data_IF_862878536113
#
_entry.id   IF_862878536113
#
_cell.length_a   1.000
_cell.length_b   1.000
_cell.length_c   1.000
_cell.angle_alpha   90.00
_cell.angle_beta   90.00
_cell.angle_gamma   90.00
#
_symmetry.space_group_name_H-M   'P 1'
#
loop_
_entity.id
_entity.type
_entity.pdbx_description
1 polymer ?
#
# COMPACT_ATOMS: atom_id res chain seq x y z
N UNK A 1 0.94 -38.99 -2.42
CA UNK A 1 2.30 -38.08 -2.63
C UNK A 1 2.22 -36.85 -3.37
N UNK A 2 0.78 -36.54 -3.75
CA UNK A 2 0.89 -35.07 -4.47
C UNK A 2 0.18 -33.99 -3.60
N UNK A 3 -0.20 -34.42 -2.56
CA UNK A 3 -1.30 -33.21 -1.54
C UNK A 3 -0.13 -32.67 -0.74
N UNK A 4 1.32 -32.17 -1.08
CA UNK A 4 2.41 -31.90 0.17
C UNK A 4 3.15 -30.78 -1.13
N UNK A 5 2.76 -30.89 -1.78
CA UNK A 5 3.58 -29.84 -3.28
C UNK A 5 2.72 -28.52 -3.37
N UNK A 6 1.27 -28.47 -3.04
CA UNK A 6 0.71 -27.40 -3.13
C UNK A 6 0.26 -26.51 -2.22
N UNK A 7 1.42 -26.76 -0.97
CA UNK A 7 1.06 -25.63 0.11
C UNK A 7 2.22 -24.90 0.24
N UNK A 8 3.21 -25.27 -0.51
CA UNK A 8 4.72 -24.59 -0.50
C UNK A 8 5.10 -23.31 -1.40
N UNK A 9 3.58 -23.15 -2.30
CA UNK A 9 3.37 -21.50 -2.76
C UNK A 9 2.84 -20.30 -2.18
N UNK A 10 2.50 -20.64 -1.21
CA UNK A 10 2.24 -19.02 -0.34
C UNK A 10 2.70 -18.50 1.04
N UNK A 11 3.86 -19.42 1.14
CA UNK A 11 4.70 -19.24 2.60
C UNK A 11 5.71 -18.12 2.25
N UNK A 12 6.37 -18.05 1.33
CA UNK A 12 7.94 -17.60 0.79
C UNK A 12 7.46 -15.85 1.06
N UNK A 13 6.51 -14.82 1.22
CA UNK A 13 6.69 -13.71 0.80
C UNK A 13 6.59 -13.37 3.15
N UNK A 14 5.86 -14.63 3.62
CA UNK A 14 5.75 -14.40 5.16
C UNK A 14 6.92 -14.92 5.54
N UNK A 15 7.52 -16.04 5.47
CA UNK A 15 9.02 -16.20 6.26
C UNK A 15 10.11 -15.61 5.99
N UNK A 16 10.14 -14.23 5.06
CA UNK A 16 11.08 -13.53 4.37
C UNK A 16 10.97 -12.09 5.85
N UNK A 17 9.53 -11.77 5.68
CA UNK A 17 9.23 -10.12 6.58
C UNK A 17 9.38 -11.29 8.04
N UNK A 18 9.10 -12.50 8.04
CA UNK A 18 9.28 -12.72 9.98
C UNK A 18 10.71 -13.13 10.42
N UNK A 19 11.89 -13.51 8.79
CA UNK A 19 13.06 -13.46 8.84
C UNK A 19 13.67 -12.16 9.25
N UNK A 20 13.35 -10.76 8.62
CA UNK A 20 13.58 -9.76 9.04
C UNK A 20 13.61 -9.07 10.18
N UNK A 21 12.46 -9.36 10.86
CA UNK A 21 11.81 -8.71 12.09
C UNK A 21 12.40 -9.50 13.31
N UNK A 22 13.03 -10.28 13.19
CA UNK A 22 14.05 -11.80 13.69
C UNK A 22 15.42 -11.09 13.97
N UNK A 23 15.98 -10.45 12.16
CA UNK A 23 17.24 -9.63 12.23
C UNK A 23 16.61 -8.64 13.09
N UNK A 24 15.96 -7.89 13.03
CA UNK A 24 15.74 -6.39 13.55
C UNK A 24 15.65 -7.15 15.35
N UNK A 25 14.75 -7.87 15.49
CA UNK A 25 15.30 -8.41 17.19
C UNK A 25 16.23 -9.03 17.79
N UNK A 26 17.33 -9.67 17.06
CA UNK A 26 18.72 -9.92 17.17
C UNK A 26 19.84 -8.87 16.93
N UNK A 27 19.64 -7.81 16.07
CA UNK A 27 20.08 -6.45 16.44
C UNK A 27 20.09 -5.84 17.99
N UNK A 28 19.02 -5.77 18.08
CA UNK A 28 18.43 -5.38 19.25
C UNK A 28 18.57 -5.94 20.71
N UNK A 29 19.07 -6.92 20.37
CA UNK A 29 19.54 -7.84 22.07
C UNK A 29 20.54 -7.39 21.85
N UNK A 30 21.55 -7.85 20.44
CA UNK A 30 23.54 -7.12 20.55
C UNK A 30 23.31 -5.35 21.26
N UNK A 31 22.88 -4.64 20.83
CA UNK A 31 22.49 -3.36 21.32
C UNK A 31 21.94 -3.18 23.35
N UNK A 32 21.43 -3.97 23.29
CA UNK A 32 20.92 -4.10 25.16
C UNK A 32 22.09 -4.67 25.21
N UNK A 33 22.31 -5.56 25.52
CA UNK A 33 23.82 -6.43 25.83
C UNK A 33 24.83 -4.86 26.43
N UNK A 34 25.45 -4.58 25.12
CA UNK A 34 26.11 -3.56 24.84
C UNK A 34 25.51 -2.30 26.14
N UNK A 35 24.85 -1.96 26.11
CA UNK A 35 24.02 -0.99 26.51
C UNK A 35 23.81 -1.20 28.10
N UNK A 36 23.65 -2.44 28.71
CA UNK A 36 23.57 -2.48 29.95
C UNK A 36 24.66 -2.42 30.36
N UNK A 37 26.42 -3.05 29.86
CA UNK A 37 27.41 -3.35 29.80
C UNK A 37 27.53 -1.27 29.99
N UNK A 38 27.49 -0.93 29.63
CA UNK A 38 27.72 0.60 29.44
C UNK A 38 27.45 1.34 30.50
N UNK A 39 25.98 1.09 31.41
CA UNK A 39 25.05 1.07 32.21
C UNK A 39 25.53 0.53 33.69
N UNK A 40 26.67 -0.42 33.37
CA UNK A 40 27.09 -1.30 34.74
C UNK A 40 28.84 -0.47 35.01
N UNK A 41 29.11 0.56 33.67
CA UNK A 41 30.41 1.34 33.91
C UNK A 41 30.15 2.52 33.94
N UNK A 42 28.42 3.10 34.30
CA UNK A 42 28.32 4.38 35.16
C UNK A 42 27.53 4.17 36.39
N UNK A 43 28.95 4.04 37.17
CA UNK A 43 29.02 3.93 38.64
C UNK A 43 28.56 5.08 39.27
N UNK A 44 29.35 6.28 38.77
CA UNK A 44 28.83 8.02 39.59
C UNK A 44 28.06 8.56 39.35
N UNK A 45 26.69 8.01 38.51
CA UNK A 45 25.71 8.78 38.30
C UNK A 45 24.83 7.55 38.07
N UNK A 46 24.00 7.72 39.37
CA UNK A 46 22.66 6.30 39.30
C UNK A 46 21.76 7.03 38.25
N UNK A 47 21.80 8.42 38.32
CA UNK A 47 20.51 8.99 37.32
C UNK A 47 20.52 8.25 35.96
N UNK A 48 21.90 8.74 35.55
CA UNK A 48 22.37 8.44 34.00
C UNK A 48 22.06 6.92 33.72
N UNK A 49 22.60 6.27 34.97
CA UNK A 49 22.60 4.58 34.32
C UNK A 49 20.98 4.48 34.38
N UNK A 50 20.17 4.95 35.09
CA UNK A 50 18.67 4.16 35.21
C UNK A 50 18.02 4.56 34.26
N UNK A 51 18.63 5.95 33.28
CA UNK A 51 18.00 6.51 32.06
C UNK A 51 18.25 5.59 30.82
N UNK A 52 19.61 5.01 31.34
CA UNK A 52 20.12 3.87 29.83
C UNK A 52 19.67 2.88 30.04
N UNK A 53 19.14 2.11 31.38
CA UNK A 53 18.51 1.13 31.43
C UNK A 53 16.87 1.39 30.78
N UNK A 54 16.28 2.00 31.23
CA UNK A 54 14.60 2.60 30.81
C UNK A 54 15.32 2.34 29.37
N UNK A 55 15.66 3.38 28.48
CA UNK A 55 15.57 3.64 27.18
C UNK A 55 16.03 1.89 26.54
N UNK A 56 16.57 1.45 27.08
CA UNK A 56 17.25 -0.44 27.07
C UNK A 56 16.21 -1.11 26.97
N UNK A 57 14.91 -1.11 27.97
CA UNK A 57 14.31 -1.81 28.36
C UNK A 57 12.92 -1.28 27.42
N UNK A 58 12.64 -0.44 27.09
CA UNK A 58 12.10 -0.13 26.06
C UNK A 58 12.13 -0.44 24.67
N UNK A 59 13.34 0.04 24.79
CA UNK A 59 13.64 -0.20 22.96
C UNK A 59 13.45 -2.04 23.01
N UNK A 60 13.17 -3.22 23.80
CA UNK A 60 13.21 -4.46 23.90
C UNK A 60 11.64 -4.53 23.78
N UNK A 61 11.12 -3.80 24.34
CA UNK A 61 9.72 -3.88 24.68
C UNK A 61 9.36 -3.42 23.19
N UNK A 62 9.81 -1.99 22.65
CA UNK A 62 9.30 -1.70 21.29
C UNK A 62 9.36 -2.93 20.45
N UNK A 63 10.59 -3.91 20.07
CA UNK A 63 11.10 -4.95 19.55
C UNK A 63 10.37 -6.04 19.65
N UNK A 64 10.30 -6.10 20.87
CA UNK A 64 9.27 -7.20 21.01
C UNK A 64 7.52 -7.30 20.28
N UNK A 65 7.36 -5.95 20.39
CA UNK A 65 5.48 -5.42 20.18
C UNK A 65 6.00 -5.43 18.35
N UNK A 66 6.80 -5.36 18.00
CA UNK A 66 7.13 -5.01 16.39
C UNK A 66 7.44 -6.86 16.36
N UNK A 67 7.69 -7.45 16.56
CA UNK A 67 7.80 -8.84 15.96
C UNK A 67 6.73 -9.49 16.28
N UNK A 68 5.81 -9.02 17.39
CA UNK A 68 4.52 -9.83 17.60
C UNK A 68 3.48 -9.23 16.55
N UNK A 69 3.91 -8.25 16.13
CA UNK A 69 2.84 -7.75 15.43
C UNK A 69 3.33 -8.23 14.28
N UNK A 70 4.06 -8.69 13.31
CA UNK A 70 4.79 -8.95 12.45
C UNK A 70 4.08 -10.19 12.05
N UNK A 71 4.22 -11.17 13.27
CA UNK A 71 3.94 -12.55 12.78
C UNK A 71 1.90 -12.49 13.00
N UNK A 72 1.25 -11.82 13.34
CA UNK A 72 -0.18 -11.69 13.53
C UNK A 72 -0.35 -11.00 11.93
N UNK A 73 0.33 -10.38 12.13
CA UNK A 73 0.41 -9.30 10.31
C UNK A 73 0.57 -10.11 9.39
N UNK A 74 1.73 -10.68 9.60
CA UNK A 74 2.10 -11.58 8.19
C UNK A 74 1.30 -12.37 7.50
N UNK A 75 0.20 -13.03 7.58
CA UNK A 75 -0.39 -13.64 6.55
C UNK A 75 -1.68 -12.37 6.09
N UNK A 76 -1.82 -11.20 6.51
CA UNK A 76 -2.39 -10.03 5.93
C UNK A 76 -1.99 -8.85 5.50
N UNK A 77 -0.32 -9.31 5.06
CA UNK A 77 0.49 -8.23 5.27
C UNK A 77 0.23 -7.01 3.78
N UNK A 78 -0.22 -7.74 2.89
CA UNK A 78 -0.92 -7.40 1.58
C UNK A 78 -1.63 -6.22 2.12
N UNK A 79 -2.43 -5.89 2.91
CA UNK A 79 -3.18 -5.10 3.07
C UNK A 79 -2.66 -3.60 3.58
N UNK A 80 -3.25 -2.72 3.31
CA UNK A 80 -2.57 -0.81 3.47
C UNK A 80 -2.26 -0.78 4.88
N UNK A 81 -3.23 -1.01 5.66
CA UNK A 81 -3.65 -1.04 6.90
C UNK A 81 -2.50 -1.92 7.60
N UNK A 82 -2.15 -2.85 7.16
CA UNK A 82 -1.50 -4.03 7.89
C UNK A 82 0.27 -3.76 7.77
N UNK A 83 0.22 -2.72 6.79
CA UNK A 83 2.05 -2.30 6.54
C UNK A 83 2.01 -1.07 6.85
N UNK A 84 1.01 0.02 7.29
CA UNK A 84 1.37 0.78 7.87
C UNK A 84 1.29 0.63 9.56
N UNK A 85 0.64 -0.16 10.02
CA UNK A 85 0.41 -0.73 11.42
C UNK A 85 2.34 -1.08 11.99
N UNK A 86 2.78 -1.90 10.74
CA UNK A 86 3.88 -2.41 10.69
C UNK A 86 5.53 -1.38 10.53
N UNK A 87 5.06 -0.46 9.78
CA UNK A 87 5.54 0.52 9.52
C UNK A 87 5.86 1.75 11.30
N UNK A 88 4.92 1.51 11.68
CA UNK A 88 4.72 2.43 12.99
C UNK A 88 5.24 2.00 13.89
N UNK A 89 4.98 0.23 14.31
CA UNK A 89 5.93 -0.11 15.16
C UNK A 89 7.21 -0.50 15.01
N UNK A 90 7.58 -0.37 13.45
CA UNK A 90 9.40 -0.23 13.12
C UNK A 90 9.97 1.49 13.55
N UNK A 91 8.93 2.61 13.22
CA UNK A 91 9.42 3.79 13.96
C UNK A 91 9.44 3.68 15.07
N UNK A 92 8.62 3.22 16.33
CA UNK A 92 8.44 3.53 17.23
C UNK A 92 9.81 2.33 18.19
N UNK A 93 10.50 1.53 17.19
CA UNK A 93 11.71 1.14 17.92
C UNK A 93 12.87 1.81 17.11
N UNK A 94 12.72 2.49 15.89
CA UNK A 94 13.91 3.35 15.85
C UNK A 94 13.75 4.51 16.70
N UNK A 95 12.53 5.42 17.21
CA UNK A 95 12.88 6.44 18.57
C UNK A 95 13.51 6.04 19.48
N UNK A 96 13.05 4.59 20.23
CA UNK A 96 13.33 3.88 21.20
C UNK A 96 14.91 3.87 21.34
N UNK A 97 15.68 3.09 19.77
CA UNK A 97 16.75 3.47 19.61
C UNK A 97 17.77 4.47 19.80
N UNK A 98 17.31 5.69 19.48
CA UNK A 98 17.64 7.06 19.48
C UNK A 98 17.59 7.88 20.76
N UNK A 99 16.50 7.31 21.43
CA UNK A 99 16.70 7.32 23.02
C UNK A 99 17.93 6.75 23.57
N UNK A 100 18.14 5.68 23.36
CA UNK A 100 19.75 4.68 24.11
C UNK A 100 20.47 5.39 23.77
N UNK A 101 20.80 5.86 22.06
CA UNK A 101 22.06 6.55 21.79
C UNK A 101 22.35 7.85 22.67
N UNK A 102 21.38 8.96 22.59
CA UNK A 102 21.17 9.71 23.46
C UNK A 102 21.65 9.39 25.11
N UNK A 103 20.66 8.73 25.88
CA UNK A 103 21.26 8.20 27.07
C UNK A 103 22.88 7.65 27.39
N UNK A 104 23.26 6.98 26.36
CA UNK A 104 24.84 6.63 26.14
C UNK A 104 25.19 8.07 25.57
N UNK A 105 25.43 8.85 24.63
CA UNK A 105 26.20 10.19 24.75
C UNK A 105 26.39 10.69 26.38
N UNK A 106 24.80 11.26 26.65
CA UNK A 106 24.97 12.45 27.91
C UNK A 106 25.68 11.42 29.10
N UNK A 107 26.83 10.04 29.06
CA UNK A 107 27.36 9.37 30.06
C UNK A 107 28.77 9.43 29.54
N UNK A 108 28.92 10.42 28.59
CA UNK A 108 30.68 11.17 27.72
C UNK A 108 30.36 11.69 29.45
N UNK A 109 29.89 12.80 30.17
CA UNK A 109 29.91 13.87 30.56
C UNK A 109 30.25 13.60 32.32
N UNK A 110 29.92 12.00 32.31
CA UNK A 110 30.20 11.15 34.16
C UNK A 110 31.30 11.03 34.60
N UNK A 111 31.81 11.79 35.53
CA UNK A 111 33.11 11.49 35.86
C UNK A 111 33.12 9.89 36.28
N UNK A 112 34.58 8.87 35.77
CA UNK A 112 34.51 7.76 35.40
C UNK A 112 35.88 7.33 35.74
N UNK A 113 35.63 6.59 36.62
CA UNK A 113 37.11 5.88 37.14
C UNK A 113 38.13 5.62 35.84
N UNK A 114 37.68 4.62 34.56
CA UNK A 114 38.26 4.42 33.52
C UNK A 114 37.98 5.47 32.54
N UNK A 115 37.85 6.24 31.70
CA UNK A 115 37.13 7.04 30.90
C UNK A 115 37.40 6.42 29.37
N UNK A 116 38.23 5.93 29.16
CA UNK A 116 38.64 5.31 27.90
C UNK A 116 37.96 3.98 27.95
N UNK A 117 37.25 3.20 28.83
CA UNK A 117 36.58 1.93 28.33
C UNK A 117 35.24 2.58 28.15
N UNK A 118 34.74 3.58 29.21
CA UNK A 118 32.94 4.43 28.79
C UNK A 118 33.05 4.79 27.76
N UNK A 119 34.38 5.54 27.00
CA UNK A 119 34.26 5.95 25.47
C UNK A 119 34.08 4.88 24.69
N UNK A 120 34.94 3.92 25.07
CA UNK A 120 34.63 2.19 23.79
C UNK A 120 33.53 1.86 23.93
N UNK A 121 32.53 1.89 25.14
CA UNK A 121 31.15 0.90 25.08
C UNK A 121 30.40 1.98 24.31
N UNK A 122 30.54 3.28 25.02
CA UNK A 122 29.28 4.45 24.23
C UNK A 122 29.45 3.96 22.74
N UNK A 123 30.85 3.73 21.73
CA UNK A 123 31.30 3.74 20.71
C UNK A 123 30.53 2.35 20.07
N UNK A 124 30.88 1.23 21.14
CA UNK A 124 30.28 0.10 20.58
C UNK A 124 28.44 0.17 20.68
N UNK A 125 27.88 0.69 21.67
CA UNK A 125 26.59 0.93 21.81
C UNK A 125 26.09 1.91 20.75
N UNK A 126 26.91 2.61 19.44
CA UNK A 126 26.36 3.40 18.86
C UNK A 126 26.40 2.47 17.51
N UNK A 127 27.35 1.89 17.68
CA UNK A 127 27.78 0.91 15.85
C UNK A 127 26.37 -0.25 16.21
N UNK A 128 26.16 -0.86 17.21
CA UNK A 128 24.71 -1.77 17.52
C UNK A 128 23.85 -0.67 17.69
N UNK A 129 23.07 0.10 17.36
CA UNK A 129 22.16 1.24 17.30
C UNK A 129 22.30 1.56 16.39
N UNK A 130 23.18 1.34 15.32
CA UNK A 130 23.21 1.47 13.73
C UNK A 130 23.16 0.27 13.06
N UNK A 131 23.49 -0.67 13.46
CA UNK A 131 23.04 -2.15 12.97
C UNK A 131 21.26 -2.60 13.07
N UNK A 132 20.66 -1.85 14.63
CA UNK A 132 19.01 -2.23 14.90
C UNK A 132 18.52 -1.42 13.45
N UNK A 133 18.97 -0.01 13.27
CA UNK A 133 18.53 1.07 12.39
C UNK A 133 18.20 0.30 11.13
N UNK A 134 19.94 -0.19 10.53
CA UNK A 134 20.12 -0.93 9.10
C UNK A 134 18.70 -2.51 9.29
N UNK A 135 18.81 -3.23 9.96
CA UNK A 135 17.74 -4.18 10.18
C UNK A 135 16.53 -3.36 9.89
N UNK A 136 16.07 -2.59 10.88
CA UNK A 136 14.91 -1.74 10.64
C UNK A 136 14.53 -1.64 9.30
N UNK A 137 15.62 -0.40 8.38
CA UNK A 137 15.18 0.15 7.18
C UNK A 137 15.32 -1.26 5.77
N UNK A 138 16.35 -2.60 6.17
CA UNK A 138 15.63 -3.25 5.38
C UNK A 138 14.06 -4.03 5.42
N UNK A 139 13.66 -4.17 6.73
CA UNK A 139 12.54 -4.49 6.72
C UNK A 139 11.30 -3.76 6.33
N UNK A 140 11.77 -1.98 6.51
CA UNK A 140 10.77 -1.21 6.17
C UNK A 140 10.60 -1.14 4.64
N UNK A 141 12.17 -1.18 4.23
CA UNK A 141 12.21 -1.33 2.52
C UNK A 141 11.23 -2.55 2.25
N UNK A 142 11.41 -3.95 2.69
CA UNK A 142 10.70 -5.18 2.54
C UNK A 142 9.22 -4.36 2.51
N UNK A 143 8.49 -3.69 3.89
CA UNK A 143 7.33 -3.52 3.63
C UNK A 143 6.82 -2.04 2.39
N UNK A 144 7.85 -1.45 2.02
CA UNK A 144 8.16 -0.52 0.75
C UNK A 144 7.36 -1.43 -0.93
N UNK A 145 8.19 -2.68 -0.78
CA UNK A 145 8.31 -3.43 -1.88
C UNK A 145 6.89 -5.00 -2.03
N UNK A 146 6.77 -4.53 -1.05
CA UNK A 146 5.70 -5.71 -0.85
C UNK A 146 4.64 -5.24 -0.28
N UNK A 147 4.58 -3.81 -0.45
CA UNK A 147 3.44 -2.77 -0.19
C UNK A 147 3.34 -2.76 -2.02
N UNK A 148 2.01 -3.49 -2.41
CA UNK A 148 1.90 -2.75 -3.63
C UNK A 148 1.39 -1.26 -3.61
N UNK A 149 2.85 -0.90 -4.24
CA UNK A 149 2.48 0.90 -4.34
C UNK A 149 0.83 0.92 -4.65
N UNK A 150 -0.20 1.31 -3.22
CA UNK A 150 -1.48 1.72 -4.00
C UNK A 150 -0.91 3.04 -4.69
N UNK A 151 -1.12 2.79 -6.22
CA UNK A 151 0.01 3.42 -7.15
C UNK A 151 -0.74 3.33 -8.59
N UNK A 152 -1.56 4.52 -8.86
CA UNK A 152 -1.22 5.00 -10.55
C UNK A 152 -2.24 4.56 -11.39
N UNK A 153 -3.29 4.67 -10.45
CA UNK A 153 -4.74 5.39 -11.54
C UNK A 153 -4.15 7.02 -11.09
N UNK A 154 -3.65 7.45 -11.11
CA UNK A 154 -3.34 8.97 -11.36
C UNK A 154 -2.63 9.02 -12.78
N UNK A 155 -2.05 8.08 -13.28
CA UNK A 155 -1.19 8.55 -14.31
C UNK A 155 -2.21 8.56 -15.74
N UNK A 156 -3.38 7.39 -15.87
CA UNK A 156 -4.33 7.14 -16.93
C UNK A 156 -5.29 7.86 -16.46
N UNK A 157 -5.48 8.38 -15.22
CA UNK A 157 -6.66 9.18 -14.84
C UNK A 157 -6.01 10.65 -14.82
N UNK A 158 -5.09 11.46 -14.86
CA UNK A 158 -4.72 12.54 -15.24
C UNK A 158 -4.58 12.76 -16.70
N UNK A 159 -4.59 11.17 -17.25
CA UNK A 159 -4.35 11.06 -18.82
C UNK A 159 -5.50 11.82 -19.48
N UNK A 160 -6.75 10.82 -18.90
CA UNK A 160 -7.98 11.03 -19.45
C UNK A 160 -8.70 12.52 -19.32
N UNK A 161 -8.64 13.18 -17.50
CA UNK A 161 -8.75 13.87 -17.37
C UNK A 161 -8.35 15.13 -18.10
N UNK A 162 -6.87 15.09 -18.54
CA UNK A 162 -6.39 16.32 -19.49
C UNK A 162 -6.77 16.33 -20.65
N UNK A 163 -7.46 15.08 -21.09
CA UNK A 163 -7.81 14.84 -22.89
C UNK A 163 -8.85 15.20 -22.64
N UNK A 164 -9.91 14.88 -22.16
CA UNK A 164 -11.19 15.70 -21.50
C UNK A 164 -11.02 17.03 -21.67
N UNK A 165 -10.30 17.77 -21.31
CA UNK A 165 -10.07 18.94 -20.74
C UNK A 165 -9.61 19.91 -21.85
N UNK A 166 -8.51 19.13 -22.79
CA UNK A 166 -8.13 19.10 -23.98
C UNK A 166 -10.20 19.08 -25.46
N UNK A 167 -10.40 17.99 -25.18
CA UNK A 167 -11.82 18.23 -26.22
C UNK A 167 -12.65 19.17 -25.66
N UNK A 168 -12.75 20.26 -24.23
CA UNK A 168 -13.57 21.44 -23.47
C UNK A 168 -13.17 22.08 -24.44
N UNK A 169 -11.68 22.22 -24.54
CA UNK A 169 -11.09 23.75 -25.17
C UNK A 169 -11.18 23.80 -26.85
N UNK A 170 -12.07 22.81 -27.48
CA UNK A 170 -11.57 22.76 -28.83
C UNK A 170 -12.48 23.88 -29.37
N UNK A 171 -13.20 24.45 -29.17
CA UNK A 171 -13.77 25.79 -29.09
C UNK A 171 -14.06 26.95 -28.57
N UNK A 172 -12.81 27.02 -27.59
CA UNK A 172 -13.25 28.00 -26.80
C UNK A 172 -11.89 28.80 -26.40
N UNK A 173 -10.65 27.73 -26.32
CA UNK A 173 -9.24 28.77 -25.94
C UNK A 173 -8.09 27.83 -26.83
N UNK A 174 -7.39 28.32 -27.92
CA UNK A 174 -6.00 27.68 -28.34
C UNK A 174 -5.19 27.55 -27.15
N UNK A 175 -4.70 28.38 -26.36
CA UNK A 175 -3.89 28.69 -25.02
C UNK A 175 -4.32 27.55 -24.04
N UNK A 176 -5.40 27.69 -23.83
CA UNK A 176 -5.46 26.65 -22.71
C UNK A 176 -5.80 25.32 -23.48
N UNK A 177 -6.26 25.16 -24.65
CA UNK A 177 -5.95 23.66 -25.68
C UNK A 177 -4.60 23.14 -25.51
N UNK A 178 -2.88 24.28 -25.94
CA UNK A 178 -1.95 23.74 -25.48
C UNK A 178 -1.47 22.87 -24.15
N UNK A 179 -2.03 23.88 -23.28
CA UNK A 179 -1.68 23.64 -21.75
C UNK A 179 -2.39 22.39 -21.57
N UNK A 180 -2.96 22.03 -21.89
CA UNK A 180 -4.00 20.72 -21.87
C UNK A 180 -3.29 19.72 -22.66
N UNK A 181 -3.02 20.23 -23.52
CA UNK A 181 -1.62 19.38 -24.37
C UNK A 181 -0.56 19.03 -23.78
N UNK A 182 0.05 19.47 -23.43
CA UNK A 182 1.07 19.36 -22.44
C UNK A 182 0.91 18.79 -21.18
N UNK A 183 0.28 18.98 -20.64
CA UNK A 183 -0.49 17.80 -19.16
C UNK A 183 -0.86 16.80 -19.63
N UNK A 184 -1.51 16.37 -20.89
CA UNK A 184 -1.36 14.61 -21.69
C UNK A 184 -0.29 14.24 -21.87
N UNK A 185 0.95 15.11 -22.31
CA UNK A 185 2.11 14.71 -22.33
C UNK A 185 2.95 14.49 -21.04
N UNK A 186 2.62 14.99 -19.85
CA UNK A 186 3.47 14.71 -18.88
C UNK A 186 2.82 13.27 -17.84
N UNK A 187 1.32 13.45 -18.17
CA UNK A 187 0.69 11.92 -18.07
C UNK A 187 1.00 10.69 -18.41
N UNK A 188 1.54 11.25 -20.30
CA UNK A 188 1.91 10.02 -20.61
C UNK A 188 3.31 9.29 -20.41
N UNK A 189 4.39 10.45 -20.00
CA UNK A 189 5.57 10.31 -20.05
C UNK A 189 5.82 9.40 -18.37
N UNK A 190 4.71 9.40 -17.99
CA UNK A 190 4.48 8.69 -16.35
C UNK A 190 3.92 7.38 -17.01
N UNK A 191 3.36 7.18 -17.54
CA UNK A 191 2.69 6.02 -18.14
C UNK A 191 3.92 4.83 -18.58
N UNK A 192 4.48 5.69 -19.53
CA UNK A 192 5.84 5.35 -20.28
C UNK A 192 6.76 4.33 -18.96
N UNK A 193 6.80 5.24 -18.02
CA UNK A 193 8.13 5.10 -17.11
C UNK A 193 7.54 3.76 -16.40
N UNK A 194 5.86 3.97 -16.46
CA UNK A 194 5.49 2.58 -15.71
C UNK A 194 4.96 1.09 -16.37
N UNK A 195 5.44 1.56 -17.68
CA UNK A 195 5.36 0.38 -18.37
C UNK A 195 6.74 -0.15 -19.03
N UNK A 196 7.42 0.81 -18.96
CA UNK A 196 8.77 0.05 -18.66
C UNK A 196 9.49 -0.90 -17.38
N UNK A 197 8.59 -0.21 -16.32
CA UNK A 197 9.62 -0.93 -14.55
C UNK A 197 8.81 -2.05 -15.11
N UNK A 198 7.10 -2.18 -15.21
CA UNK A 198 6.79 -3.77 -15.50
C UNK A 198 7.35 -4.48 -16.58
N UNK A 199 7.77 -3.88 -17.59
CA UNK A 199 8.48 -4.82 -18.91
C UNK A 199 9.87 -5.44 -17.92
N UNK A 200 10.86 -4.99 -17.42
CA UNK A 200 12.17 -5.24 -16.19
C UNK A 200 10.77 -6.50 -14.75
N UNK A 201 10.24 -6.06 -14.53
CA UNK A 201 9.60 -7.23 -13.82
C UNK A 201 9.12 -8.60 -14.28
N UNK A 202 8.63 -8.12 -15.30
CA UNK A 202 8.54 -9.42 -16.05
C UNK A 202 9.33 -10.41 -16.69
N UNK A 203 10.35 -10.58 -16.02
CA UNK A 203 11.93 -10.98 -16.05
C UNK A 203 11.96 -12.60 -16.61
N UNK A 204 11.12 -13.37 -17.11
CA UNK A 204 11.11 -14.86 -17.72
C UNK A 204 10.29 -14.76 -19.13
N UNK A 205 9.36 -13.71 -19.01
CA UNK A 205 8.63 -13.35 -20.27
C UNK A 205 9.11 -13.03 -21.69
N UNK A 206 10.37 -13.21 -22.01
CA UNK A 206 10.57 -12.37 -23.63
C UNK A 206 9.68 -11.62 -24.10
N UNK A 207 8.58 -12.37 -24.97
CA UNK A 207 7.48 -11.90 -25.66
C UNK A 207 6.46 -10.74 -24.95
N UNK A 208 6.45 -10.70 -23.89
CA UNK A 208 5.50 -10.05 -22.72
C UNK A 208 6.68 -8.80 -22.75
N UNK A 209 7.70 -8.89 -22.27
CA UNK A 209 8.44 -7.99 -22.20
C UNK A 209 8.73 -7.08 -23.74
N UNK A 210 9.02 -8.10 -24.59
CA UNK A 210 9.29 -7.22 -26.03
C UNK A 210 8.11 -6.05 -26.37
N UNK A 211 6.64 -6.67 -26.19
CA UNK A 211 5.42 -6.49 -26.21
C UNK A 211 5.58 -5.03 -25.69
N UNK A 212 5.40 -4.63 -24.42
CA UNK A 212 5.70 -3.69 -23.60
C UNK A 212 6.55 -2.56 -24.11
N UNK A 213 7.68 -3.47 -24.04
CA UNK A 213 8.94 -2.05 -25.06
C UNK A 213 8.17 -1.40 -26.50
N UNK A 214 7.45 -2.33 -26.90
CA UNK A 214 6.81 -1.88 -28.19
C UNK A 214 6.15 -0.81 -28.17
N UNK A 215 4.91 -1.04 -27.12
CA UNK A 215 3.84 -0.03 -26.74
C UNK A 215 4.56 0.94 -25.94
N UNK A 216 5.73 1.11 -25.21
CA UNK A 216 6.27 2.14 -24.58
C UNK A 216 6.98 3.10 -25.28
N UNK A 217 7.31 2.67 -26.74
CA UNK A 217 7.64 3.21 -27.75
C UNK A 217 7.05 3.87 -28.72
N UNK A 218 6.05 3.10 -29.07
CA UNK A 218 4.67 3.83 -29.83
C UNK A 218 3.89 5.05 -28.70
N UNK A 219 3.98 5.12 -27.87
CA UNK A 219 3.71 6.33 -26.68
C UNK A 219 4.82 7.19 -26.88
N UNK A 220 5.83 7.09 -27.14
CA UNK A 220 6.99 8.10 -26.85
C UNK A 220 6.97 8.79 -27.67
N UNK A 221 6.52 7.94 -29.00
CA UNK A 221 6.81 8.84 -30.50
C UNK A 221 5.75 9.31 -30.75
N UNK A 222 4.50 9.04 -29.96
CA UNK A 222 3.13 10.05 -30.35
C UNK A 222 3.29 11.27 -29.37
N UNK A 223 3.83 10.97 -28.13
CA UNK A 223 4.07 11.63 -27.19
C UNK A 223 4.71 13.11 -27.80
N UNK A 224 5.53 12.56 -28.52
CA UNK A 224 6.73 13.67 -29.35
C UNK A 224 5.80 14.38 -30.32
N UNK A 225 5.09 13.96 -31.38
CA UNK A 225 4.42 14.41 -32.00
C UNK A 225 3.25 15.21 -31.81
N UNK A 226 2.74 14.74 -30.35
CA UNK A 226 1.69 15.81 -29.71
C UNK A 226 2.55 17.47 -29.49
N UNK A 227 3.50 16.66 -28.86
CA UNK A 227 4.45 18.44 -27.99
C UNK A 227 4.89 19.04 -29.59
N UNK A 228 5.01 18.77 -30.40
CA UNK A 228 5.34 19.08 -31.50
C UNK A 228 4.21 20.18 -32.27
N UNK A 229 3.09 19.21 -32.02
CA UNK A 229 1.85 20.01 -32.57
C UNK A 229 1.44 21.15 -31.35
N UNK A 230 1.57 20.94 -30.49
CA UNK A 230 1.44 22.16 -28.91
C UNK A 230 2.44 22.97 -29.00
N UNK A 231 3.30 23.16 -29.58
CA UNK A 231 4.64 24.05 -29.44
C UNK A 231 3.98 25.24 -30.77
N UNK A 232 4.15 24.15 -32.50
CA UNK A 232 3.51 24.97 -33.36
C UNK A 232 2.09 25.73 -32.74
N UNK A 233 1.04 24.99 -32.39
CA UNK A 233 0.32 25.99 -31.89
C UNK A 233 0.10 27.07 -31.07
N UNK A 234 0.73 26.60 -30.23
CA UNK A 234 1.80 27.88 -29.35
C UNK A 234 2.22 29.15 -29.98
N UNK A 235 2.87 29.12 -31.11
CA UNK A 235 3.22 29.93 -31.90
C UNK A 235 1.87 31.43 -32.56
N UNK A 236 1.21 30.17 -32.78
CA UNK A 236 -0.01 30.99 -33.30
C UNK A 236 -1.11 30.40 -32.60
N UNK A 237 -2.27 30.38 -31.66
CA UNK A 237 -3.00 29.98 -30.82
C UNK A 237 -4.38 29.73 -31.61
N UNK A 238 -4.61 31.04 -33.09
CA UNK A 238 -6.03 30.90 -33.70
C UNK A 238 -5.89 30.47 -34.97
N UNK A 239 -4.79 29.66 -35.07
CA UNK A 239 -4.59 29.30 -36.44
C UNK A 239 -5.42 27.65 -36.73
N UNK A 240 -6.84 27.48 -36.98
CA UNK A 240 -7.76 26.66 -37.25
C UNK A 240 -6.79 25.80 -37.39
N UNK A 241 -5.65 25.53 -38.42
CA UNK A 241 -5.61 24.25 -39.08
C UNK A 241 -4.20 23.58 -38.29
N UNK A 242 -3.43 24.62 -37.07
CA UNK A 242 -2.55 23.84 -36.22
C UNK A 242 -3.33 23.66 -35.00
N UNK A 243 -4.55 23.97 -35.02
CA UNK A 243 -5.14 23.54 -33.68
C UNK A 243 -5.96 22.36 -34.25
N UNK A 244 -6.24 21.94 -35.19
CA UNK A 244 -7.02 20.86 -35.75
C UNK A 244 -5.68 19.77 -36.12
N UNK A 245 -4.41 20.34 -36.38
CA UNK A 245 -2.91 19.09 -36.28
C UNK A 245 -3.22 18.75 -34.52
N UNK A 246 -3.08 19.83 -33.82
CA UNK A 246 -3.14 19.29 -32.42
C UNK A 246 -4.09 18.74 -31.44
N UNK A 247 -5.39 18.66 -32.15
CA UNK A 247 -6.22 17.64 -31.77
C UNK A 247 -6.03 16.35 -32.51
N UNK A 248 -5.54 16.11 -33.71
CA UNK A 248 -5.88 15.02 -34.45
C UNK A 248 -4.77 14.23 -33.75
N UNK A 249 -3.01 14.69 -33.20
CA UNK A 249 -2.56 14.00 -32.33
C UNK A 249 -2.27 13.97 -31.12
N UNK A 250 -3.62 14.35 -30.25
CA UNK A 250 -4.28 14.17 -29.33
C UNK A 250 -4.84 13.28 -29.30
N UNK A 251 -5.93 13.06 -30.31
CA UNK A 251 -6.91 11.54 -30.40
C UNK A 251 -5.79 10.28 -31.16
N UNK A 252 -4.55 10.66 -31.56
CA UNK A 252 -4.09 9.61 -32.15
C UNK A 252 -3.23 8.73 -30.95
N UNK A 253 -2.86 10.19 -29.87
CA UNK A 253 -2.57 9.40 -28.42
C UNK A 253 -3.03 8.41 -27.66
N UNK A 254 -4.16 9.30 -27.80
CA UNK A 254 -5.63 8.45 -26.73
C UNK A 254 -5.99 7.44 -27.06
N UNK A 255 -5.95 6.98 -28.75
CA UNK A 255 -6.40 5.58 -28.87
C UNK A 255 -4.94 4.69 -28.80
N UNK A 256 -3.65 5.12 -29.08
CA UNK A 256 -2.29 4.73 -28.33
C UNK A 256 -2.11 4.41 -26.84
N UNK A 257 -2.70 5.52 -26.27
CA UNK A 257 -2.45 5.15 -25.00
C UNK A 257 -3.79 4.15 -24.51
N UNK A 258 -4.95 4.13 -24.68
CA UNK A 258 -5.92 3.19 -24.73
C UNK A 258 -5.63 1.69 -24.99
N UNK A 259 -4.90 0.99 -26.03
CA UNK A 259 -4.61 -0.23 -26.87
C UNK A 259 -3.48 -0.33 -26.07
N UNK A 260 -2.26 0.29 -25.45
CA UNK A 260 -1.12 -0.06 -24.96
C UNK A 260 -1.63 -0.43 -23.30
N UNK A 261 -2.40 0.97 -22.69
CA UNK A 261 -2.97 0.34 -21.86
C UNK A 261 -3.75 -0.64 -20.98
N UNK A 262 -4.77 -0.60 -22.43
CA UNK A 262 -5.79 -1.46 -21.82
C UNK A 262 -5.62 -3.27 -21.23
N UNK A 263 -5.10 -3.85 -22.38
CA UNK A 263 -4.10 -4.97 -21.57
C UNK A 263 -3.82 -5.02 -19.85
N UNK A 264 -3.48 -3.27 -19.66
CA UNK A 264 -2.25 -3.77 -18.28
C UNK A 264 -3.55 -2.85 -17.38
N UNK A 265 -4.19 -2.62 -18.22
CA UNK A 265 -5.50 -2.03 -17.10
C UNK A 265 -6.34 -2.95 -16.71
N UNK A 266 -6.96 -3.75 -17.59
CA UNK A 266 -7.52 -4.96 -17.46
C UNK A 266 -6.84 -6.21 -16.23
N UNK A 267 -5.39 -6.09 -16.54
CA UNK A 267 -4.80 -7.23 -15.43
C UNK A 267 -4.52 -6.26 -14.35
N UNK A 268 -4.10 -5.26 -14.51
CA UNK A 268 -4.27 -4.63 -13.00
C UNK A 268 -5.25 -4.00 -12.23
N UNK A 269 -6.59 -3.65 -12.83
CA UNK A 269 -8.11 -3.69 -12.20
C UNK A 269 -8.65 -5.28 -11.96
N UNK A 270 -8.22 -5.78 -12.69
CA UNK A 270 -8.88 -7.45 -11.94
C UNK A 270 -7.83 -7.71 -10.54
N UNK A 271 -7.07 -7.55 -10.94
CA UNK A 271 -6.04 -7.89 -9.41
C UNK A 271 -6.51 -6.62 -8.44
N UNK A 272 -6.28 -5.40 -8.29
CA UNK A 272 -7.17 -4.21 -7.36
C UNK A 272 -8.34 -4.92 -6.96
N UNK A 273 -9.57 -5.29 -7.96
CA UNK A 273 -10.76 -5.64 -7.75
C UNK A 273 -10.37 -7.20 -6.80
N UNK A 274 -9.81 -7.95 -7.04
CA UNK A 274 -9.36 -9.35 -6.07
C UNK A 274 -8.69 -8.69 -4.95
N UNK A 275 -7.73 -7.71 -5.26
CA UNK A 275 -7.27 -7.12 -3.64
C UNK A 275 -8.44 -6.33 -2.60
N UNK A 276 -9.04 -5.61 -3.15
CA UNK A 276 -10.29 -5.02 -2.66
C UNK A 276 -11.04 -5.91 -2.01
N UNK A 277 -11.70 -7.19 -2.56
CA UNK A 277 -12.44 -8.23 -2.42
C UNK A 277 -11.55 -9.16 -1.28
N UNK A 278 -10.47 -9.34 -1.33
CA UNK A 278 -9.72 -9.94 -0.28
C UNK A 278 -9.95 -9.18 0.94
N UNK A 279 -9.34 -7.78 1.31
CA UNK A 279 -9.81 -6.89 2.02
C UNK A 279 -11.16 -6.87 2.64
N UNK A 280 -12.47 -6.44 1.35
CA UNK A 280 -13.67 -6.51 2.21
C UNK A 280 -13.89 -8.35 2.81
N UNK A 281 -13.29 -9.09 2.33
CA UNK A 281 -13.67 -10.42 3.02
C UNK A 281 -13.34 -10.67 4.38
N UNK A 282 -11.67 -9.78 4.56
CA UNK A 282 -10.82 -9.96 6.07
C UNK A 282 -11.97 -8.82 6.85
N UNK A 283 -12.19 -7.94 6.71
CA UNK A 283 -13.08 -7.35 7.70
C UNK A 283 -14.07 -7.36 8.03
N UNK A 284 -14.89 -8.21 6.92
CA UNK A 284 -16.48 -8.94 7.08
C UNK A 284 -15.98 -9.75 8.28
N UNK A 285 -14.97 -10.85 7.83
CA UNK A 285 -15.05 -11.84 9.06
C UNK A 285 -14.17 -11.59 9.98
N UNK A 286 -13.73 -10.33 10.36
CA UNK A 286 -13.35 -9.64 11.81
C UNK A 286 -15.08 -8.83 12.30
N UNK A 287 -15.73 -8.32 11.44
CA UNK A 287 -17.50 -8.09 11.66
C UNK A 287 -18.00 -9.04 12.15
N UNK A 288 -17.88 -10.20 11.70
CA UNK A 288 -18.84 -11.15 12.48
C UNK A 288 -18.15 -11.77 13.27
N UNK A 289 -17.19 -11.76 13.73
CA UNK A 289 -16.58 -11.95 15.15
C UNK A 289 -17.13 -11.54 16.19
N UNK A 290 -16.47 -10.37 15.69
CA UNK A 290 -17.01 -9.10 16.66
C UNK A 290 -18.42 -9.00 17.25
N UNK A 291 -19.41 -9.17 16.07
CA UNK A 291 -20.76 -9.05 16.11
C UNK A 291 -21.39 -10.53 16.94
N UNK A 292 -20.83 -11.45 16.60
CA UNK A 292 -21.03 -12.78 17.54
C UNK A 292 -19.96 -12.35 18.97
N UNK A 293 -18.92 -12.24 19.40
CA UNK A 293 -18.95 -11.58 20.67
C UNK A 293 -19.99 -10.65 21.15
N UNK A 294 -20.35 -9.77 20.51
CA UNK A 294 -21.19 -8.75 21.29
C UNK A 294 -22.54 -9.25 21.65
N UNK A 295 -23.18 -9.83 20.58
CA UNK A 295 -24.60 -10.99 20.55
C UNK A 295 -24.17 -11.56 22.37
N UNK A 296 -23.08 -12.08 22.60
CA UNK A 296 -22.98 -12.67 24.02
C UNK A 296 -23.55 -11.85 24.96
N UNK A 297 -22.85 -10.67 24.55
CA UNK A 297 -22.92 -9.84 25.85
C UNK A 297 -23.79 -8.11 25.80
N UNK A 298 -24.75 -8.44 24.74
CA UNK A 298 -25.80 -7.77 24.58
C UNK A 298 -27.19 -8.16 25.51
N UNK A 299 -27.87 -7.12 25.80
CA UNK A 299 -28.90 -7.51 26.85
C UNK A 299 -30.54 -7.32 25.66
N UNK A 300 -30.59 -7.23 24.78
CA UNK A 300 -31.27 -6.42 23.87
C UNK A 300 -31.64 -7.60 22.41
N UNK A 301 -32.46 -7.54 21.82
CA UNK A 301 -33.35 -7.61 20.59
C UNK A 301 -31.65 -8.46 19.60
N UNK A 302 -31.61 -9.50 20.16
CA UNK A 302 -29.86 -9.63 19.17
C UNK A 302 -30.63 -10.43 18.00
N UNK A 303 -32.04 -10.32 17.53
CA UNK A 303 -32.27 -11.38 16.68
C UNK A 303 -31.87 -11.18 14.47
N UNK A 304 -32.07 -9.64 15.03
CA UNK A 304 -31.71 -9.16 13.62
C UNK A 304 -29.71 -9.31 13.32
N UNK A 305 -29.32 -8.55 14.35
CA UNK A 305 -27.57 -8.63 14.27
C UNK A 305 -27.26 -10.17 14.20
N UNK A 306 -28.17 -11.62 14.23
CA UNK A 306 -27.57 -12.69 14.50
C UNK A 306 -27.83 -12.68 13.18
N UNK A 307 -29.19 -12.77 12.55
CA UNK A 307 -29.74 -12.72 11.08
C UNK A 307 -28.34 -12.56 10.31
N UNK A 308 -27.98 -11.25 10.64
CA UNK A 308 -27.34 -10.32 9.45
C UNK A 308 -25.99 -10.76 9.77
N UNK A 309 -25.23 -11.21 10.59
CA UNK A 309 -24.17 -11.94 10.91
C UNK A 309 -24.16 -13.06 9.98
N UNK A 310 -25.43 -13.96 10.11
CA UNK A 310 -25.43 -15.19 9.47
C UNK A 310 -25.42 -15.34 7.63
N UNK A 311 -26.37 -14.01 7.57
CA UNK A 311 -26.09 -13.48 6.08
C UNK A 311 -24.42 -12.89 5.59
N UNK A 312 -24.09 -12.52 6.15
CA UNK A 312 -22.35 -11.76 5.83
C UNK A 312 -21.71 -13.29 5.82
N UNK A 313 -21.92 -14.50 6.85
CA UNK A 313 -20.99 -15.82 7.17
C UNK A 313 -21.61 -16.76 5.79
N UNK A 314 -22.48 -16.62 5.07
CA UNK A 314 -22.73 -17.33 3.69
C UNK A 314 -22.19 -16.29 2.83
N UNK A 315 -22.06 -15.50 3.28
CA UNK A 315 -21.20 -14.96 1.25
C UNK A 315 -19.60 -15.25 1.51
N UNK A 316 -18.85 -14.85 2.93
CA UNK A 316 -17.63 -14.64 3.13
C UNK A 316 -16.83 -16.19 2.30
N UNK A 317 -17.12 -17.42 2.32
CA UNK A 317 -16.78 -18.42 1.61
C UNK A 317 -17.11 -18.25 -0.22
N UNK A 318 -18.24 -17.98 -0.36
CA UNK A 318 -18.58 -17.89 -2.32
C UNK A 318 -17.55 -16.74 -2.54
N UNK A 319 -17.37 -15.98 -1.99
CA UNK A 319 -16.65 -14.32 -2.48
C UNK A 319 -15.16 -15.03 -2.71
N UNK A 320 -14.80 -15.67 -1.64
CA UNK A 320 -13.34 -16.77 -1.39
C UNK A 320 -13.13 -17.16 -2.99
N UNK A 321 -14.24 -18.50 -2.93
CA UNK A 321 -13.98 -19.18 -4.01
C UNK A 321 -13.81 -18.50 -5.30
N UNK A 322 -14.81 -17.01 -5.36
CA UNK A 322 -15.20 -16.24 -6.85
C UNK A 322 -13.27 -15.45 -6.82
N UNK A 323 -12.91 -14.99 -5.88
CA UNK A 323 -11.58 -14.09 -5.28
C UNK A 323 -9.99 -15.15 -6.28
N UNK A 324 -10.67 -16.84 -5.48
CA UNK A 324 -9.71 -17.99 -6.54
C UNK A 324 -10.23 -18.14 -7.65
N UNK A 325 -11.28 -18.27 -8.07
CA UNK A 325 -11.39 -18.72 -10.01
C UNK A 325 -10.96 -17.78 -10.40
N UNK A 326 -11.32 -16.64 -9.98
CA UNK A 326 -11.09 -15.35 -11.18
C UNK A 326 -9.28 -15.07 -10.89
N UNK A 327 -8.45 -15.43 -9.51
CA UNK A 327 -6.68 -16.13 -9.95
C UNK A 327 -6.46 -16.62 -10.79
N UNK A 328 -7.13 -17.89 -10.85
CA UNK A 328 -6.96 -18.87 -11.75
C UNK A 328 -7.09 -18.74 -12.84
N UNK A 329 -8.14 -17.97 -13.38
CA UNK A 329 -8.53 -17.79 -15.22
C UNK A 329 -8.64 -16.19 -15.16
N UNK A 330 -7.08 -15.10 -15.03
CA UNK A 330 -7.70 -13.89 -15.23
C UNK A 330 -8.13 -13.37 -16.20
N UNK A 331 -7.92 -14.43 -17.57
CA UNK A 331 -8.56 -13.45 -18.59
C UNK A 331 -10.05 -14.32 -19.24
N UNK A 332 -10.18 -14.96 -17.80
CA UNK A 332 -11.67 -15.62 -18.13
C UNK A 332 -13.01 -14.33 -18.08
N UNK A 333 -13.23 -13.78 -18.69
CA UNK A 333 -14.92 -12.69 -18.47
C UNK A 333 -15.67 -13.27 -17.69
N UNK A 334 -15.91 -14.68 -17.56
CA UNK A 334 -17.15 -15.51 -17.14
C UNK A 334 -16.77 -15.23 -15.44
N UNK A 335 -15.12 -15.38 -14.92
CA UNK A 335 -14.28 -15.26 -13.76
C UNK A 335 -14.88 -14.07 -12.98
N UNK A 336 -14.47 -13.02 -13.99
CA UNK A 336 -14.31 -11.70 -13.92
C UNK A 336 -15.74 -10.97 -13.41
N UNK A 337 -17.24 -11.07 -14.20
CA UNK A 337 -17.89 -11.24 -14.28
C UNK A 337 -18.76 -11.57 -12.75
N UNK A 338 -18.42 -13.07 -12.41
CA UNK A 338 -18.73 -13.96 -10.91
C UNK A 338 -18.24 -12.99 -10.19
N UNK A 339 -16.92 -12.28 -10.55
CA UNK A 339 -16.08 -11.46 -9.12
C UNK A 339 -16.72 -10.34 -9.20
N UNK A 340 -16.89 -9.82 -10.00
CA UNK A 340 -18.26 -8.13 -10.19
C UNK A 340 -19.15 -8.58 -9.30
N UNK A 341 -20.03 -9.73 -9.48
CA UNK A 341 -21.28 -9.71 -8.89
C UNK A 341 -20.71 -10.44 -7.49
N UNK A 342 -20.28 -10.52 -7.30
CA UNK A 342 -19.74 -11.10 -5.18
C UNK A 342 -19.08 -9.78 -4.77
N UNK A 343 -18.60 -9.38 -5.28
CA UNK A 343 -18.15 -7.62 -4.66
C UNK A 343 -19.73 -7.25 -4.56
N UNK A 344 -20.67 -6.57 -5.44
CA UNK A 344 -21.90 -6.29 -5.70
C UNK A 344 -23.14 -6.68 -4.33
N UNK A 345 -23.14 -7.98 -4.50
CA UNK A 345 -23.62 -8.74 -3.72
C UNK A 345 -23.58 -8.39 -1.66
N UNK A 346 -22.28 -7.92 -1.42
CA UNK A 346 -21.04 -7.61 -0.55
C UNK A 346 -21.43 -6.64 -0.10
N UNK A 347 -21.87 -5.82 -1.23
CA UNK A 347 -22.13 -3.87 -0.79
C UNK A 347 -23.29 -3.71 -0.85
N UNK A 348 -24.42 -4.46 -0.99
CA UNK A 348 -26.04 -4.23 -1.03
C UNK A 348 -25.91 -4.73 0.59
N UNK A 349 -25.24 -6.13 0.77
CA UNK A 349 -25.32 -5.92 2.38
C UNK A 349 -25.10 -5.41 3.06
N UNK A 350 -23.54 -4.19 2.43
CA UNK A 350 -23.60 -3.46 3.63
C UNK A 350 -23.99 -2.13 3.83
N UNK A 351 -25.33 -1.82 2.89
CA UNK A 351 -25.79 -0.63 2.11
C UNK A 351 -27.06 -0.72 2.84
N UNK A 352 -27.89 -1.88 2.99
CA UNK A 352 -28.97 -1.85 4.19
C UNK A 352 -28.54 -1.64 5.58
N UNK A 353 -27.55 -1.33 5.94
CA UNK A 353 -26.66 -1.41 7.18
C UNK A 353 -26.46 0.04 7.89
N UNK A 354 -26.32 0.96 7.01
CA UNK A 354 -25.93 2.19 7.05
C UNK A 354 -27.63 2.81 7.38
N UNK A 355 -28.74 2.62 6.93
CA UNK A 355 -30.39 2.74 7.51
C UNK A 355 -30.34 1.93 8.92
N UNK A 356 -29.97 1.10 9.13
CA UNK A 356 -29.82 0.69 10.91
C UNK A 356 -29.19 1.08 11.76
N UNK A 357 -27.98 1.67 11.51
CA UNK A 357 -26.57 2.43 12.30
C UNK A 357 -27.58 3.84 12.95
N UNK A 358 -28.40 4.47 12.43
CA UNK A 358 -29.06 5.31 13.24
C UNK A 358 -29.60 5.14 14.61
N UNK A 359 -29.58 4.18 15.67
CA UNK A 359 -29.56 3.83 16.75
C UNK A 359 -28.31 3.58 17.72
N UNK A 360 -28.28 4.38 18.32
CA UNK A 360 -27.09 4.53 19.53
C UNK A 360 -25.95 5.46 19.68
N UNK A 361 -25.62 6.62 19.90
CA UNK A 361 -24.62 7.02 20.10
C UNK A 361 -23.22 6.48 20.75
N UNK A 362 -23.64 5.75 21.58
CA UNK A 362 -22.59 4.91 22.43
C UNK A 362 -21.21 4.18 21.62
N UNK A 363 -21.75 3.60 20.13
CA UNK A 363 -20.87 2.64 18.86
C UNK A 363 -20.43 3.43 18.27
N UNK A 364 -20.89 4.82 18.14
CA UNK A 364 -20.10 5.74 16.92
C UNK A 364 -18.57 5.74 16.90
N UNK A 365 -17.59 5.82 17.67
CA UNK A 365 -16.16 6.03 18.01
C UNK A 365 -15.43 4.21 18.23
N UNK A 366 -16.01 2.77 17.99
CA UNK A 366 -15.30 1.99 17.96
C UNK A 366 -14.69 1.08 16.90
N UNK A 367 -16.43 1.24 16.15
CA UNK A 367 -16.51 0.21 14.94
C UNK A 367 -16.62 0.64 13.47
N UNK A 368 -17.14 2.00 13.46
CA UNK A 368 -17.45 3.29 12.54
C UNK A 368 -16.05 4.01 12.04
N UNK A 369 -14.75 4.16 12.43
CA UNK A 369 -14.12 4.35 12.29
C UNK A 369 -13.11 3.43 10.86
N UNK A 370 -13.00 2.20 11.37
CA UNK A 370 -12.76 1.11 10.03
C UNK A 370 -13.90 0.91 9.00
N UNK A 371 -15.02 0.87 9.19
CA UNK A 371 -16.41 0.91 8.08
C UNK A 371 -16.17 2.05 7.40
N UNK A 372 -15.89 3.14 7.81
CA UNK A 372 -15.98 4.65 6.64
C UNK A 372 -14.78 4.83 6.24
N UNK A 373 -13.61 3.92 6.88
CA UNK A 373 -12.23 3.83 6.03
C UNK A 373 -12.83 2.49 4.34
N UNK A 374 -13.41 1.58 5.43
CA UNK A 374 -13.39 0.60 3.81
C UNK A 374 -14.87 1.52 3.06
N UNK A 375 -15.76 2.08 3.05
CA UNK A 375 -16.51 2.76 2.90
C UNK A 375 -16.00 3.73 1.73
N UNK A 376 -15.29 4.42 2.46
CA UNK A 376 -14.40 5.96 1.84
C UNK A 376 -13.84 5.30 0.70
N UNK A 377 -12.91 4.48 0.64
CA UNK A 377 -11.61 3.76 -0.13
C UNK A 377 -13.06 2.87 -1.46
N UNK A 378 -14.00 2.16 -0.80
CA UNK A 378 -15.07 1.76 -1.74
C UNK A 378 -15.57 1.96 -2.46
N UNK A 379 -16.63 3.77 -2.07
CA UNK A 379 -17.20 4.61 -2.54
C UNK A 379 -16.30 5.23 -3.76
N UNK A 380 -14.74 5.55 -3.39
CA UNK A 380 -13.97 6.13 -4.25
C UNK A 380 -13.57 5.79 -5.71
N UNK A 381 -13.03 4.10 -4.92
CA UNK A 381 -12.76 2.88 -6.19
C UNK A 381 -13.77 2.47 -7.07
N UNK A 382 -15.07 2.58 -6.76
CA UNK A 382 -16.57 2.22 -7.43
C UNK A 382 -16.82 3.15 -8.18
N UNK A 383 -16.86 4.69 -7.42
CA UNK A 383 -17.14 5.94 -8.54
C UNK A 383 -16.18 6.18 -9.29
N UNK A 384 -15.02 5.62 -9.23
CA UNK A 384 -13.76 5.74 -10.29
C UNK A 384 -13.96 4.96 -11.39
N UNK A 385 -14.07 3.68 -10.95
CA UNK A 385 -14.28 2.51 -11.94
C UNK A 385 -15.69 2.82 -13.01
N UNK A 386 -16.98 3.09 -12.16
CA UNK A 386 -17.97 3.26 -12.75
C UNK A 386 -18.46 4.87 -13.69
N UNK A 387 -17.14 5.16 -13.43
CA UNK A 387 -16.48 6.44 -14.13
C UNK A 387 -15.89 6.16 -15.65
N UNK A 388 -14.92 4.97 -15.61
CA UNK A 388 -14.11 4.90 -16.53
C UNK A 388 -14.91 3.70 -17.54
N UNK A 389 -16.02 2.79 -16.94
CA UNK A 389 -16.34 2.04 -17.70
C UNK A 389 -17.69 2.38 -18.85
N UNK A 390 -17.90 3.63 -18.46
CA UNK A 390 -19.20 4.49 -19.34
C UNK A 390 -18.43 5.61 -20.25
#
# INVERSE_FOLDING_TARGET
MKKRQNMCLESMPADQLLGLAKAVANATAGLVVKAKVLASQITSDPEAQQRVIASVTQTGLCTSQLVACTKVLAPTIHQPTCQQQLSEAGREVTWAVDGVVQASRAAVHVPSEDPQMVQQSIIETETAATEVRDALDQLNAHLLKGSYKGYQGDALNSFQTSYEDLKQYYTTDGQRMVASARRLAQATALMIADIKAQAEESGDDSDRQNRLFHAAKQLADATTNLINAAKACSSNPDNIQLQTELRDTADELYTLAYSAGGEQFQTRLIHNLQSAARATVTGATQLVNISQAATKYSRGNSYQLHNDTKNVTNLIPKTVITIRESRANPDDPMALLELIGACERFVQVSEKKDDIVNFDYSWQYTIICPIFQIKHIFMCVCITICILIL
#
